data_IF_153026567065
#
_entry.id   IF_153026567065
#
_cell.length_a   1.000
_cell.length_b   1.000
_cell.length_c   1.000
_cell.angle_alpha   90.00
_cell.angle_beta   90.00
_cell.angle_gamma   90.00
#
_symmetry.space_group_name_H-M   'P 1'
#
loop_
_entity.id
_entity.type
_entity.pdbx_description
1 polymer ?
#
# COMPACT_ATOMS: atom_id res chain seq x y z
N UNK A 1 -9.11 -29.81 -61.62
CA UNK A 1 -10.16 -30.23 -60.50
C UNK A 1 -9.24 -29.49 -59.11
N UNK A 2 -9.91 -28.93 -58.83
CA UNK A 2 -9.51 -27.56 -57.98
C UNK A 2 -9.72 -27.87 -56.26
N UNK A 3 -8.74 -27.89 -55.61
CA UNK A 3 -9.35 -28.47 -54.40
C UNK A 3 -8.90 -26.87 -53.47
N UNK A 4 -9.38 -26.18 -53.15
CA UNK A 4 -8.89 -25.62 -51.92
C UNK A 4 -9.02 -25.64 -50.77
N UNK A 5 -8.42 -25.55 -49.71
CA UNK A 5 -8.27 -25.67 -48.46
C UNK A 5 -7.75 -24.34 -48.03
N UNK A 6 -8.62 -23.35 -47.21
CA UNK A 6 -8.69 -22.75 -46.67
C UNK A 6 -8.64 -22.54 -45.56
N UNK A 7 -7.56 -22.96 -44.40
CA UNK A 7 -7.36 -23.41 -43.16
C UNK A 7 -6.88 -22.02 -42.54
N UNK A 8 -8.61 -21.52 -42.12
CA UNK A 8 -8.50 -20.35 -40.92
C UNK A 8 -8.19 -20.55 -39.47
N UNK A 9 -6.68 -20.98 -39.21
CA UNK A 9 -6.60 -21.21 -37.80
C UNK A 9 -6.75 -19.74 -37.08
N UNK A 10 -8.01 -19.22 -36.55
CA UNK A 10 -8.27 -18.34 -35.42
C UNK A 10 -7.98 -18.78 -34.41
N UNK A 11 -6.60 -19.47 -33.95
CA UNK A 11 -6.12 -19.06 -32.66
C UNK A 11 -5.96 -17.81 -31.90
N UNK A 12 -7.26 -17.29 -31.76
CA UNK A 12 -7.51 -16.27 -30.49
C UNK A 12 -7.50 -16.79 -29.61
N UNK A 13 -6.39 -17.09 -28.77
CA UNK A 13 -6.29 -17.62 -26.85
C UNK A 13 -6.30 -15.83 -26.62
N UNK A 14 -6.31 -14.93 -26.44
CA UNK A 14 -6.36 -14.02 -25.60
C UNK A 14 -6.81 -14.28 -24.13
N UNK A 15 -6.28 -14.80 -23.47
CA UNK A 15 -5.81 -15.59 -22.18
C UNK A 15 -5.97 -13.89 -21.25
N UNK A 16 -6.87 -13.18 -21.40
CA UNK A 16 -6.58 -12.04 -20.48
C UNK A 16 -7.14 -12.74 -19.14
N UNK A 17 -5.97 -13.06 -18.44
CA UNK A 17 -5.56 -12.91 -17.07
C UNK A 17 -6.19 -11.81 -16.55
N UNK A 18 -7.47 -11.65 -16.66
CA UNK A 18 -7.91 -10.49 -15.67
C UNK A 18 -7.75 -10.10 -13.92
N UNK A 19 -5.95 -9.82 -14.00
CA UNK A 19 -5.77 -9.93 -12.65
C UNK A 19 -6.06 -8.55 -11.76
N UNK A 20 -7.33 -9.28 -10.54
CA UNK A 20 -7.87 -8.99 -10.28
C UNK A 20 -8.05 -7.05 -10.29
N UNK A 21 -8.98 -6.45 -10.71
CA UNK A 21 -9.17 -5.22 -10.97
C UNK A 21 -9.19 -4.38 -9.12
N UNK A 22 -9.21 -5.38 -8.50
CA UNK A 22 -9.14 -4.89 -6.85
C UNK A 22 -8.24 -4.98 -5.78
N UNK A 23 -7.63 -3.78 -5.72
CA UNK A 23 -6.47 -3.50 -4.85
C UNK A 23 -6.82 -3.96 -3.39
N UNK A 24 -5.56 -5.15 -3.67
CA UNK A 24 -5.77 -5.90 -1.85
C UNK A 24 -5.08 -5.37 -0.94
N UNK A 25 -4.39 -4.37 -0.74
CA UNK A 25 -4.17 -3.56 0.25
C UNK A 25 -5.13 -2.82 1.27
N UNK A 26 -5.71 -3.46 1.85
CA UNK A 26 -6.83 -2.48 2.53
C UNK A 26 -7.15 -2.54 3.71
N UNK A 27 -5.40 -2.91 4.25
CA UNK A 27 -5.23 -3.06 5.98
C UNK A 27 -4.75 -1.50 5.81
N UNK A 28 -4.06 -1.04 4.87
CA UNK A 28 -3.87 0.36 5.20
C UNK A 28 -4.78 1.16 5.49
N UNK A 29 -5.88 1.26 5.36
CA UNK A 29 -7.08 1.85 5.79
C UNK A 29 -7.62 1.37 7.68
N UNK A 30 -7.29 1.75 8.71
CA UNK A 30 -7.59 1.24 10.03
C UNK A 30 -9.36 1.11 10.04
N UNK A 31 -9.96 1.47 9.27
CA UNK A 31 -11.46 1.29 9.41
C UNK A 31 -11.71 0.28 8.76
N UNK A 32 -10.96 -0.30 7.74
CA UNK A 32 -11.11 -1.83 7.18
C UNK A 32 -10.89 -2.76 7.92
N UNK A 33 -9.42 -2.33 8.61
CA UNK A 33 -8.50 -3.21 9.51
C UNK A 33 -9.84 -3.82 10.90
N UNK A 34 -10.55 -2.64 10.81
CA UNK A 34 -11.64 -3.47 12.17
C UNK A 34 -12.50 -4.36 11.58
N UNK A 35 -13.14 -3.74 10.24
CA UNK A 35 -14.13 -4.93 9.55
C UNK A 35 -13.35 -6.26 9.13
N UNK A 36 -12.20 -6.12 9.56
CA UNK A 36 -11.36 -7.84 9.68
C UNK A 36 -11.65 -8.11 10.13
N UNK A 37 -11.43 -7.93 11.68
CA UNK A 37 -11.69 -8.18 12.90
C UNK A 37 -12.85 -8.68 13.39
N UNK A 38 -13.98 -7.97 13.00
CA UNK A 38 -15.49 -8.15 12.98
C UNK A 38 -15.28 -8.99 12.01
N UNK A 39 -14.67 -9.36 11.18
CA UNK A 39 -15.68 -10.61 10.24
C UNK A 39 -14.58 -11.90 10.76
N UNK A 40 -13.75 -11.48 11.38
CA UNK A 40 -12.64 -12.99 12.09
C UNK A 40 -13.74 -13.58 13.07
N UNK A 41 -14.07 -12.14 13.98
CA UNK A 41 -14.80 -12.76 15.16
C UNK A 41 -16.13 -13.56 15.04
N UNK A 42 -16.53 -13.17 13.91
CA UNK A 42 -18.24 -13.64 13.26
C UNK A 42 -18.24 -15.44 12.76
N UNK A 43 -16.41 -15.22 11.84
CA UNK A 43 -16.47 -16.29 11.27
C UNK A 43 -15.89 -17.48 12.01
N UNK A 44 -15.18 -16.94 13.24
CA UNK A 44 -14.51 -18.38 14.52
C UNK A 44 -16.07 -18.36 15.54
N UNK A 45 -17.02 -17.32 15.62
CA UNK A 45 -17.87 -17.57 16.01
C UNK A 45 -18.90 -18.67 16.13
N UNK A 46 -19.34 -18.38 14.45
CA UNK A 46 -19.77 -19.82 13.92
C UNK A 46 -19.32 -20.99 14.12
N UNK A 47 -18.09 -21.07 13.93
CA UNK A 47 -17.36 -22.77 14.02
C UNK A 47 -17.23 -22.97 15.21
N UNK A 48 -17.21 -22.18 16.14
CA UNK A 48 -16.46 -22.65 17.75
C UNK A 48 -17.62 -21.34 19.04
N UNK A 49 -18.96 -21.64 18.59
CA UNK A 49 -19.86 -21.20 19.65
C UNK A 49 -19.54 -21.40 21.14
N UNK A 50 -18.80 -22.15 21.07
CA UNK A 50 -18.58 -22.75 22.74
C UNK A 50 -17.58 -21.80 23.58
N UNK A 51 -16.92 -21.04 22.50
CA UNK A 51 -15.85 -20.03 22.69
C UNK A 51 -16.16 -18.25 22.44
N UNK A 52 -17.20 -18.26 21.74
CA UNK A 52 -18.18 -17.37 21.17
C UNK A 52 -17.29 -15.80 22.35
N UNK A 53 -17.94 -16.00 23.09
CA UNK A 53 -17.72 -14.59 24.11
C UNK A 53 -16.34 -14.31 24.18
N UNK A 54 -15.25 -15.03 24.32
CA UNK A 54 -14.30 -14.90 24.16
C UNK A 54 -13.88 -14.59 23.10
N UNK A 55 -14.16 -14.54 22.16
CA UNK A 55 -13.71 -13.99 20.43
C UNK A 55 -14.63 -12.55 20.42
N UNK A 56 -15.67 -12.32 21.52
CA UNK A 56 -16.85 -11.26 21.20
C UNK A 56 -15.60 -9.87 21.92
N UNK A 57 -15.32 -10.47 23.42
CA UNK A 57 -14.45 -9.45 24.23
C UNK A 57 -13.28 -9.26 23.60
N UNK A 58 -12.11 -10.50 23.05
CA UNK A 58 -11.17 -10.32 22.49
C UNK A 58 -11.13 -9.09 21.19
N UNK A 59 -12.23 -8.98 20.64
CA UNK A 59 -12.36 -8.42 18.86
C UNK A 59 -12.71 -6.98 19.81
N UNK A 60 -13.23 -7.18 21.04
CA UNK A 60 -13.74 -5.67 20.97
C UNK A 60 -12.73 -4.96 21.94
N UNK A 61 -12.06 -5.67 22.33
CA UNK A 61 -10.39 -4.96 23.00
C UNK A 61 -9.69 -4.48 22.02
N UNK A 62 -9.81 -4.88 20.96
CA UNK A 62 -8.82 -4.65 19.93
C UNK A 62 -9.22 -3.50 18.85
N UNK A 63 -10.22 -3.60 18.50
CA UNK A 63 -11.32 -2.99 18.00
C UNK A 63 -11.08 -1.22 18.83
N UNK A 64 -11.70 -1.39 19.71
CA UNK A 64 -11.02 0.09 20.66
C UNK A 64 -9.65 0.30 20.39
N UNK A 65 -8.75 -0.53 20.24
CA UNK A 65 -7.50 -0.36 20.27
C UNK A 65 -7.42 0.71 18.64
N UNK A 66 -7.86 0.03 17.90
CA UNK A 66 -7.68 0.18 15.86
C UNK A 66 -8.45 1.54 16.34
N UNK A 67 -9.94 2.04 17.09
CA UNK A 67 -9.92 3.09 16.82
C UNK A 67 -9.42 4.51 17.33
N UNK A 68 -8.35 4.26 18.41
CA UNK A 68 -7.46 4.95 18.84
C UNK A 68 -5.89 5.29 17.98
N UNK A 69 -5.96 4.01 17.26
CA UNK A 69 -5.05 4.51 16.33
C UNK A 69 -5.39 5.01 15.45
N UNK A 70 -6.71 5.12 14.56
CA UNK A 70 -7.24 6.05 13.42
C UNK A 70 -7.39 7.28 13.68
N UNK A 71 -7.96 7.28 14.91
CA UNK A 71 -7.67 9.10 15.76
C UNK A 71 -6.41 9.59 15.54
N UNK A 72 -5.32 8.28 16.37
CA UNK A 72 -3.82 9.15 15.96
C UNK A 72 -3.59 9.27 14.72
N UNK A 73 -4.10 8.67 13.91
CA UNK A 73 -3.29 8.69 12.73
C UNK A 73 -4.36 9.95 11.78
N UNK A 74 -5.52 10.88 11.99
CA UNK A 74 -6.17 11.75 11.81
C UNK A 74 -5.20 12.55 12.22
N UNK A 75 -5.34 12.68 13.35
CA UNK A 75 -4.37 13.96 14.45
C UNK A 75 -3.28 14.30 13.93
N UNK A 76 -2.48 13.33 13.90
CA UNK A 76 -0.79 13.33 12.84
C UNK A 76 -1.46 14.00 11.56
N UNK A 77 -1.95 13.65 10.98
CA UNK A 77 -2.10 14.27 9.27
C UNK A 77 -2.88 15.50 9.10
N UNK A 78 -3.77 15.77 10.21
CA UNK A 78 -4.34 17.31 10.63
C UNK A 78 -3.03 18.29 10.02
N UNK A 79 -1.89 17.53 10.89
CA UNK A 79 -1.12 18.83 11.42
C UNK A 79 0.17 18.99 9.75
N UNK A 80 -0.16 18.07 8.81
CA UNK A 80 0.47 18.32 7.56
C UNK A 80 -0.75 18.88 6.44
N UNK A 81 -0.02 19.80 5.99
CA UNK A 81 -0.68 20.83 4.89
C UNK A 81 -0.90 20.35 4.05
N UNK A 82 -2.53 20.07 2.96
CA UNK A 82 -3.27 19.64 2.28
C UNK A 82 -2.01 19.11 1.00
N UNK A 83 -1.40 20.62 0.49
CA UNK A 83 -0.50 20.67 -0.60
C UNK A 83 0.42 19.92 -0.44
N UNK A 84 1.03 19.24 0.77
CA UNK A 84 2.31 18.60 0.80
C UNK A 84 1.78 17.04 1.23
N UNK A 85 0.66 16.67 1.04
CA UNK A 85 0.20 15.20 0.81
C UNK A 85 0.01 14.39 -0.24
N UNK A 86 0.87 14.30 -0.55
CA UNK A 86 1.67 13.64 -1.71
C UNK A 86 2.84 12.68 -1.82
N UNK A 87 2.50 11.46 -2.12
CA UNK A 87 3.01 10.01 -2.03
C UNK A 87 4.10 9.83 -3.36
N UNK A 88 4.93 9.05 -3.42
CA UNK A 88 5.60 8.13 -4.22
C UNK A 88 5.89 7.34 -3.30
N UNK A 89 5.87 6.00 -3.80
CA UNK A 89 5.79 4.89 -3.23
C UNK A 89 6.59 3.65 -4.10
N UNK A 90 7.30 2.51 -4.02
CA UNK A 90 7.73 1.42 -4.53
C UNK A 90 6.65 0.61 -4.83
N UNK A 91 6.03 0.54 -4.55
CA UNK A 91 4.67 -0.57 -5.32
C UNK A 91 3.64 0.71 -5.04
N UNK A 92 2.02 0.44 -5.97
CA UNK A 92 0.95 0.60 -5.79
C UNK A 92 -0.24 0.24 -4.40
N UNK A 93 0.21 0.65 -3.44
CA UNK A 93 -0.16 -0.06 -1.77
C UNK A 93 -1.15 0.76 -1.03
N UNK A 94 -0.72 1.85 -1.43
CA UNK A 94 -1.32 3.31 0.29
C UNK A 94 -2.76 3.48 -0.61
N UNK A 95 -3.30 3.18 -1.93
CA UNK A 95 -4.82 3.83 -1.96
C UNK A 95 -5.96 3.78 -1.05
N UNK A 96 -5.95 2.73 -0.55
CA UNK A 96 -6.98 2.92 0.14
C UNK A 96 -6.71 4.07 2.13
N UNK A 97 -5.26 4.23 2.10
CA UNK A 97 -4.33 5.21 3.02
C UNK A 97 -4.83 6.48 2.30
N UNK A 98 -4.33 6.89 1.15
CA UNK A 98 -4.45 8.45 0.67
C UNK A 98 -5.36 8.70 0.63
N UNK A 99 -6.93 7.50 0.10
CA UNK A 99 -8.50 7.41 0.03
C UNK A 99 -8.87 8.26 1.80
N UNK A 100 -8.95 7.48 2.67
CA UNK A 100 -9.06 8.42 4.10
C UNK A 100 -8.48 8.87 4.71
N UNK A 101 -7.24 9.01 4.20
CA UNK A 101 -6.74 10.14 5.09
C UNK A 101 -5.95 11.26 4.41
N UNK A 102 -6.62 11.23 3.03
CA UNK A 102 -6.66 12.68 2.03
C UNK A 102 -4.97 12.87 1.37
N UNK A 103 -4.51 11.99 1.24
CA UNK A 103 -3.11 11.70 0.38
C UNK A 103 -3.75 11.80 -1.16
N UNK A 104 -2.44 12.09 -1.69
CA UNK A 104 -2.84 12.08 -3.27
C UNK A 104 -1.58 10.89 -3.35
N UNK A 105 -1.49 9.93 -4.27
CA UNK A 105 -0.34 9.10 -5.06
C UNK A 105 -0.35 9.56 -6.39
N UNK A 106 1.27 9.87 -5.94
CA UNK A 106 1.58 10.74 -7.31
C UNK A 106 2.28 9.99 -8.60
N UNK A 107 2.76 8.65 -7.90
CA UNK A 107 3.10 7.71 -8.89
C UNK A 107 3.95 6.47 -7.82
N UNK A 108 4.18 5.41 -8.38
CA UNK A 108 4.78 4.31 -7.67
C UNK A 108 6.15 3.90 -8.46
N UNK A 109 7.42 3.09 -8.07
CA UNK A 109 8.27 2.69 -8.84
C UNK A 109 8.01 1.56 -10.13
N UNK A 110 7.48 0.76 -9.34
CA UNK A 110 6.71 -0.15 -10.42
C UNK A 110 6.02 -0.16 -11.12
N UNK A 111 5.00 1.25 -10.95
CA UNK A 111 3.83 1.01 -11.32
C UNK A 111 2.49 -0.13 -11.28
N UNK A 112 3.10 -1.11 -10.42
CA UNK A 112 1.91 -1.85 -10.40
C UNK A 112 1.50 -2.00 -8.87
N UNK A 113 0.42 -2.95 -8.75
CA UNK A 113 0.03 -3.71 -7.03
C UNK A 113 0.61 -4.64 -7.03
N UNK A 114 1.47 -4.92 -7.30
CA UNK A 114 2.47 -6.43 -7.15
C UNK A 114 3.88 -5.83 -7.28
N UNK A 115 4.38 -6.34 -5.74
CA UNK A 115 6.46 -6.45 -6.08
C UNK A 115 6.96 -7.06 -7.08
N UNK A 116 6.15 -8.48 -7.76
CA UNK A 116 6.64 -9.58 -8.29
C UNK A 116 6.25 -8.93 -9.76
N UNK A 117 6.24 -7.88 -10.04
CA UNK A 117 6.72 -7.83 -11.31
C UNK A 117 8.24 -7.64 -11.57
N UNK A 118 8.46 -7.74 -13.13
CA UNK A 118 9.76 -7.11 -13.35
C UNK A 118 10.00 -5.64 -13.39
N UNK A 119 11.73 -5.55 -13.31
CA UNK A 119 12.32 -4.01 -13.26
C UNK A 119 11.46 -3.13 -14.12
N UNK A 120 10.67 -1.83 -14.00
CA UNK A 120 10.03 -1.14 -14.86
C UNK A 120 11.05 -0.40 -16.14
N UNK A 121 10.36 0.08 -16.55
CA UNK A 121 11.10 0.63 -18.29
C UNK A 121 11.92 1.68 -17.65
N UNK A 122 12.74 2.12 -18.22
CA UNK A 122 13.99 3.41 -18.48
C UNK A 122 12.81 4.53 -18.87
N UNK A 123 12.02 4.32 -19.48
CA UNK A 123 10.57 5.26 -20.07
C UNK A 123 9.57 5.68 -18.86
N UNK A 124 9.36 4.23 -18.49
CA UNK A 124 8.19 4.74 -17.11
C UNK A 124 9.48 5.38 -15.94
N UNK A 125 10.53 5.11 -15.97
CA UNK A 125 11.40 5.71 -14.80
C UNK A 125 11.61 7.34 -15.29
N UNK A 126 11.80 7.53 -16.52
CA UNK A 126 11.56 8.92 -16.57
C UNK A 126 10.67 9.81 -16.27
N UNK A 127 9.52 9.04 -16.93
CA UNK A 127 8.21 9.42 -16.37
C UNK A 127 7.78 9.98 -14.95
N UNK A 128 8.09 9.16 -13.97
CA UNK A 128 8.19 8.92 -12.87
C UNK A 128 9.08 10.47 -11.77
N UNK A 129 10.16 10.30 -12.33
CA UNK A 129 11.14 11.85 -11.92
C UNK A 129 10.57 12.76 -12.75
N UNK A 130 9.83 13.14 -13.89
CA UNK A 130 8.89 14.54 -14.02
C UNK A 130 8.10 14.52 -13.09
N UNK A 131 7.17 13.44 -12.98
CA UNK A 131 6.13 13.73 -12.36
C UNK A 131 6.78 13.92 -10.53
N UNK A 132 7.30 13.58 -9.93
CA UNK A 132 7.62 13.94 -8.89
C UNK A 132 8.19 15.42 -8.67
N UNK A 133 9.37 15.72 -9.87
CA UNK A 133 9.58 16.89 -9.81
C UNK A 133 8.20 18.16 -10.27
N UNK A 134 7.34 17.71 -11.17
CA UNK A 134 6.14 18.17 -10.93
C UNK A 134 5.24 18.19 -10.03
N UNK A 135 5.15 17.22 -8.72
CA UNK A 135 4.60 17.26 -7.56
C UNK A 135 4.97 18.12 -6.83
N UNK A 136 6.21 18.38 -6.38
CA UNK A 136 6.94 19.11 -5.79
C UNK A 136 6.96 18.46 -4.93
N UNK A 137 7.44 16.73 -4.32
CA UNK A 137 7.02 16.22 -2.93
C UNK A 137 8.85 16.37 -2.31
N UNK A 138 9.56 16.73 -1.06
CA UNK A 138 10.38 16.54 -0.38
C UNK A 138 11.24 15.12 -0.45
N UNK A 139 10.36 14.20 -0.69
CA UNK A 139 11.06 12.94 -0.24
C UNK A 139 9.95 11.71 -0.63
N UNK A 140 10.44 10.61 -1.02
CA UNK A 140 10.43 9.34 -1.87
C UNK A 140 10.20 7.90 -0.77
N UNK A 141 9.30 7.10 -1.06
CA UNK A 141 9.26 6.37 0.81
C UNK A 141 10.02 5.06 0.09
N UNK A 142 10.80 4.37 0.15
CA UNK A 142 10.79 3.03 -0.10
C UNK A 142 10.27 1.90 1.00
N UNK A 143 10.19 0.91 0.69
CA UNK A 143 9.56 -0.21 1.39
C UNK A 143 10.13 -1.39 2.22
N UNK A 144 9.90 -2.05 2.91
CA UNK A 144 10.54 -2.95 3.72
C UNK A 144 10.59 -4.77 3.06
N UNK A 145 9.80 -4.44 2.12
CA UNK A 145 9.75 -5.82 0.77
C UNK A 145 10.22 -5.50 -0.25
N UNK A 146 11.02 -4.24 -0.33
CA UNK A 146 11.43 -4.16 -1.70
C UNK A 146 12.74 -3.75 -1.82
N UNK A 147 13.67 -4.19 -3.37
CA UNK A 147 14.87 -3.31 -2.94
C UNK A 147 15.14 -1.80 -3.33
N UNK A 148 16.26 -1.47 -2.34
CA UNK A 148 16.13 -0.44 -1.68
C UNK A 148 17.14 0.78 -3.42
N UNK A 149 17.72 -0.10 -4.05
CA UNK A 149 18.23 0.42 -5.09
C UNK A 149 17.53 1.14 -5.96
N UNK A 150 15.77 1.01 -6.50
CA UNK A 150 15.27 1.57 -7.59
C UNK A 150 14.83 2.67 -6.87
N UNK A 151 14.20 2.78 -5.76
CA UNK A 151 13.68 3.95 -5.19
C UNK A 151 15.19 5.04 -4.87
N UNK A 152 16.61 4.61 -4.42
CA UNK A 152 17.21 5.58 -4.58
C UNK A 152 17.79 5.95 -5.65
N UNK A 153 17.98 5.08 -6.74
CA UNK A 153 17.83 5.75 -7.87
C UNK A 153 16.99 6.72 -8.83
N UNK A 154 15.63 6.72 -8.14
CA UNK A 154 14.79 7.53 -8.50
C UNK A 154 14.60 9.31 -7.87
N UNK A 155 14.88 8.58 -6.99
CA UNK A 155 15.30 9.73 -6.18
C UNK A 155 16.38 10.83 -6.03
N UNK A 156 17.31 10.10 -6.77
CA UNK A 156 18.42 11.16 -7.12
C UNK A 156 18.62 11.61 -8.56
N UNK A 157 18.13 10.84 -9.28
CA UNK A 157 17.80 11.68 -10.45
C UNK A 157 16.82 12.81 -9.92
N UNK A 158 15.54 12.54 -9.26
CA UNK A 158 14.29 13.58 -9.15
C UNK A 158 14.86 14.90 -8.37
N UNK A 159 16.18 14.55 -7.78
CA UNK A 159 16.82 14.85 -6.74
C UNK A 159 16.17 15.72 -5.19
N UNK A 160 15.09 14.33 -5.01
CA UNK A 160 14.76 14.59 -3.18
C UNK A 160 15.02 13.35 -2.56
N UNK A 161 14.79 13.26 -1.23
CA UNK A 161 14.95 12.46 -0.32
C UNK A 161 14.51 11.23 -0.35
N UNK A 162 15.07 10.00 0.27
CA UNK A 162 14.55 8.92 0.48
C UNK A 162 14.48 9.14 1.67
N UNK A 163 13.04 8.77 2.44
CA UNK A 163 12.57 8.46 3.11
C UNK A 163 13.26 7.02 4.11
N UNK A 164 13.16 7.27 5.52
CA UNK A 164 13.58 5.84 5.99
C UNK A 164 11.69 4.54 5.45
N UNK A 165 12.49 3.57 5.22
CA UNK A 165 11.45 2.43 4.49
C UNK A 165 10.43 2.14 5.47
N UNK A 166 9.07 2.34 4.73
CA UNK A 166 7.87 1.98 4.95
C UNK A 166 7.54 0.14 5.86
N UNK A 167 6.50 -0.11 6.37
CA UNK A 167 5.95 -1.08 6.29
C UNK A 167 4.99 -1.43 5.39
N UNK A 168 4.53 -2.22 4.55
CA UNK A 168 3.82 -2.39 3.91
C UNK A 168 3.05 -4.05 3.75
N UNK A 169 3.33 -4.84 2.73
CA UNK A 169 3.09 -6.06 3.18
C UNK A 169 3.20 -6.87 3.56
N UNK A 170 4.69 -6.94 4.53
CA UNK A 170 5.53 -7.34 5.93
C UNK A 170 5.00 -6.74 7.09
N UNK A 171 4.95 -7.36 7.82
CA UNK A 171 5.19 -6.47 9.61
C UNK A 171 6.70 -6.97 9.70
N UNK A 172 7.54 -5.64 10.43
CA UNK A 172 8.54 -5.73 11.05
C UNK A 172 9.06 -7.02 11.86
N UNK A 173 10.33 -7.30 11.91
CA UNK A 173 11.14 -8.37 12.59
C UNK A 173 10.15 -7.79 14.53
N UNK A 174 10.71 -9.48 15.28
CA UNK A 174 10.34 -9.09 16.87
C UNK A 174 11.11 -7.54 17.55
N UNK A 175 10.71 -6.47 18.13
CA UNK A 175 11.08 -5.78 18.46
C UNK A 175 11.29 -4.41 17.82
N UNK A 176 11.22 -4.10 16.33
CA UNK A 176 11.37 -3.57 15.25
C UNK A 176 10.43 -2.43 15.58
N UNK A 177 10.15 -1.40 15.31
CA UNK A 177 9.12 -0.52 15.21
C UNK A 177 7.83 -0.85 14.58
N UNK A 178 7.40 -1.87 13.82
CA UNK A 178 6.54 -2.08 12.70
C UNK A 178 6.38 -3.87 12.98
N UNK A 179 6.54 -4.62 14.39
CA UNK A 179 6.43 -5.71 14.82
C UNK A 179 5.30 -6.24 14.80
N UNK A 180 4.12 -5.27 15.16
CA UNK A 180 2.79 -5.48 15.39
C UNK A 180 1.83 -4.21 14.29
N UNK A 181 0.34 -4.88 13.51
CA UNK A 181 0.00 -3.82 12.91
C UNK A 181 0.01 -2.23 13.76
N UNK A 182 -0.70 -2.37 14.70
CA UNK A 182 -0.82 -1.41 15.38
C UNK A 182 0.60 -0.13 15.34
N UNK A 183 1.69 -0.98 15.56
CA UNK A 183 3.04 -0.47 15.85
C UNK A 183 3.67 0.61 14.21
N UNK A 184 3.31 -0.94 13.43
CA UNK A 184 3.19 -0.69 11.79
C UNK A 184 2.81 1.03 11.52
N UNK A 185 1.55 1.11 11.62
CA UNK A 185 0.57 1.85 10.92
C UNK A 185 1.16 3.69 12.06
N UNK A 186 1.28 3.34 13.21
CA UNK A 186 1.97 4.39 13.84
C UNK A 186 3.86 4.70 13.50
N UNK A 187 4.43 3.84 13.09
CA UNK A 187 5.52 3.72 12.51
C UNK A 187 5.35 4.39 10.95
N UNK A 188 4.44 4.12 10.13
CA UNK A 188 4.35 4.65 9.10
C UNK A 188 3.81 5.59 8.70
N UNK A 189 2.94 6.39 9.52
CA UNK A 189 2.30 7.76 9.48
C UNK A 189 2.89 8.42 10.17
N UNK A 190 3.82 8.45 11.45
CA UNK A 190 5.48 9.22 11.98
C UNK A 190 5.99 9.12 10.82
N UNK A 191 6.54 8.91 10.21
CA UNK A 191 7.68 8.46 9.08
C UNK A 191 7.08 9.13 7.92
N UNK A 192 5.91 9.36 7.15
CA UNK A 192 5.75 9.94 6.47
C UNK A 192 5.14 11.58 6.49
N UNK A 193 4.66 11.23 7.79
CA UNK A 193 4.60 12.99 8.15
C UNK A 193 5.55 13.99 8.56
N UNK A 194 6.53 13.19 9.28
CA UNK A 194 7.89 13.88 9.30
C UNK A 194 8.78 13.90 7.66
N UNK A 195 8.72 12.90 6.70
CA UNK A 195 9.59 13.16 5.63
C UNK A 195 8.89 14.50 4.78
N UNK A 196 7.44 14.48 4.93
CA UNK A 196 7.07 15.25 3.93
C UNK A 196 6.73 16.88 5.02
N UNK A 197 7.00 16.84 5.76
CA UNK A 197 6.92 18.18 6.50
C UNK A 197 8.50 18.99 6.19
N UNK A 198 9.41 18.64 6.29
CA UNK A 198 10.93 18.77 5.78
C UNK A 198 10.62 20.03 4.48
#
# INVERSE_FOLDING_TARGET
>A
DEDEHGDEDEHGDEDEHGHGEYDPHIWHDVANAIIMVENIRDGLSAVDAANAASYEANAAAYIAELQALDAFVIERVAGLPEARRRMVTTHDTFGYFAERYGFTIVGSALGSISTEVGDPSAATIVQLVEEIRAADVPAIFGENVSNPGLIAMIAREAGVAVAPPLYTDALGDVGSPGATYIEMVRYNVTTIVAALSA
#
